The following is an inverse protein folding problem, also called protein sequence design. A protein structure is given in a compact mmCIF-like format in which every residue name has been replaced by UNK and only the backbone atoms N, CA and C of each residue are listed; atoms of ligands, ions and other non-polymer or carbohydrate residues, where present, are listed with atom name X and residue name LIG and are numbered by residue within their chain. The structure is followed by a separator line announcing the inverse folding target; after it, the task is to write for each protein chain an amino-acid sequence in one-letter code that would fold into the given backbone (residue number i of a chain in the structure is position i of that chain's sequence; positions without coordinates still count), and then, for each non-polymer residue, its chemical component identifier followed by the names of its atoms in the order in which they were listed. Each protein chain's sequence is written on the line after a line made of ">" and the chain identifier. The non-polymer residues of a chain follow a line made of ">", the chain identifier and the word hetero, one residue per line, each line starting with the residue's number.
data_IF_271744346309
#
_entry.id   IF_271744346309
#
_cell.length_a   1.000
_cell.length_b   1.000
_cell.length_c   1.000
_cell.angle_alpha   90.00
_cell.angle_beta   90.00
_cell.angle_gamma   90.00
#
_symmetry.space_group_name_H-M   'P 1'
#
loop_
_entity.id
_entity.type
_entity.pdbx_description
1 polymer ?
#
# COMPACT_ATOMS: atom_id res chain seq x y z
N UNK A 1 0.65 8.15 -6.29
CA UNK A 1 -0.87 7.60 -5.12
C UNK A 1 -1.55 6.35 -5.87
N UNK A 2 -1.86 5.30 -5.28
CA UNK A 2 -2.74 4.22 -5.32
C UNK A 2 -4.56 4.58 -4.49
N UNK A 3 -4.91 4.75 -5.08
CA UNK A 3 -6.45 4.81 -4.31
C UNK A 3 -7.22 3.54 -5.07
N UNK A 4 -7.89 3.04 -3.90
CA UNK A 4 -8.52 1.49 -4.70
C UNK A 4 -9.86 1.53 -3.75
N UNK A 5 -11.09 1.26 -4.83
CA UNK A 5 -12.57 0.93 -4.03
C UNK A 5 -13.17 -0.47 -3.63
N UNK A 6 -13.99 -0.71 -3.32
CA UNK A 6 -14.53 -2.14 -2.83
C UNK A 6 -15.74 -1.34 -2.73
N UNK A 7 -16.48 -2.50 -2.82
CA UNK A 7 -18.19 -2.45 -2.63
C UNK A 7 -18.37 -3.66 -1.86
N UNK A 8 -18.95 -2.87 -0.86
CA UNK A 8 -19.00 -4.02 0.90
C UNK A 8 -20.75 -3.78 0.66
N UNK A 9 -21.39 -4.73 1.02
CA UNK A 9 -22.65 -5.36 0.99
C UNK A 9 -22.68 -5.02 2.79
N UNK A 10 -23.03 -4.14 3.69
CA UNK A 10 -23.29 -4.03 4.98
C UNK A 10 -24.95 -4.12 4.99
N UNK A 11 -25.49 -5.11 6.03
CA UNK A 11 -26.73 -5.18 6.83
C UNK A 11 -26.55 -3.90 7.29
N UNK A 12 -27.38 -2.98 7.34
CA UNK A 12 -27.41 -1.52 8.47
C UNK A 12 -28.38 -2.07 9.54
N UNK A 13 -28.94 -2.89 9.68
CA UNK A 13 -29.90 -3.30 10.64
C UNK A 13 -30.30 -4.51 10.48
N UNK A 14 -30.54 -4.98 11.92
CA UNK A 14 -30.94 -6.31 12.23
C UNK A 14 -32.51 -5.92 12.45
N UNK A 15 -33.44 -6.28 11.41
CA UNK A 15 -34.99 -5.91 11.28
C UNK A 15 -35.62 -6.90 12.63
N UNK A 16 -35.02 -7.62 13.46
CA UNK A 16 -35.88 -8.31 14.61
C UNK A 16 -35.72 -7.29 15.69
N UNK A 17 -35.03 -6.47 15.49
CA UNK A 17 -34.66 -5.34 16.50
C UNK A 17 -35.76 -3.84 16.68
N UNK A 18 -36.79 -4.14 15.28
CA UNK A 18 -37.30 -3.16 15.28
C UNK A 18 -38.74 -3.49 15.62
N UNK A 19 -39.65 -2.57 16.33
CA UNK A 19 -41.23 -2.74 16.78
C UNK A 19 -41.80 -3.02 15.59
N UNK A 20 -42.61 -4.22 15.10
CA UNK A 20 -43.46 -4.53 14.22
C UNK A 20 -44.14 -3.27 12.97
N UNK A 21 -44.79 -2.11 13.85
CA UNK A 21 -45.19 -0.82 12.99
C UNK A 21 -44.28 0.12 13.01
N UNK A 22 -42.67 0.46 13.23
CA UNK A 22 -41.99 0.71 12.63
C UNK A 22 -41.53 -0.01 11.18
N UNK A 23 -41.49 -1.26 11.39
CA UNK A 23 -41.14 -2.20 9.99
C UNK A 23 -41.82 -1.54 8.78
N UNK A 24 -43.17 -1.46 9.12
CA UNK A 24 -43.94 -1.43 8.18
C UNK A 24 -43.86 0.06 7.55
N UNK A 25 -43.61 1.28 8.40
CA UNK A 25 -44.02 2.43 7.91
C UNK A 25 -42.54 2.85 7.21
N UNK A 26 -41.07 2.31 7.51
CA UNK A 26 -40.08 2.52 6.93
C UNK A 26 -39.23 1.43 6.12
N UNK A 27 -40.22 0.59 5.51
CA UNK A 27 -39.76 -0.41 4.21
C UNK A 27 -39.02 -1.53 4.84
N UNK A 28 -38.93 -2.47 4.62
CA UNK A 28 -37.33 -3.54 4.22
C UNK A 28 -36.20 -2.99 4.32
N UNK A 29 -35.21 -3.02 5.41
CA UNK A 29 -33.90 -2.55 5.06
C UNK A 29 -33.84 -3.22 3.79
N UNK A 30 -33.26 -1.74 2.84
CA UNK A 30 -32.61 -2.32 1.67
C UNK A 30 -30.57 -2.24 2.09
N UNK A 31 -30.14 -3.45 1.47
CA UNK A 31 -28.62 -3.93 1.17
C UNK A 31 -28.48 -2.47 0.70
N UNK A 32 -27.70 -1.56 0.83
CA UNK A 32 -27.38 -0.43 0.67
C UNK A 32 -25.44 -0.53 0.20
N UNK A 33 -25.24 -0.92 -1.03
CA UNK A 33 -23.36 -0.84 -1.08
C UNK A 33 -22.83 0.28 -0.53
N UNK A 34 -22.19 0.12 0.15
CA UNK A 34 -20.97 1.33 0.99
C UNK A 34 -19.58 0.84 0.08
N UNK A 35 -19.41 1.98 0.15
CA UNK A 35 -17.76 1.93 -0.52
C UNK A 35 -16.81 1.90 0.37
N UNK A 36 -15.54 1.22 0.52
CA UNK A 36 -14.71 0.94 1.01
C UNK A 36 -13.64 1.46 0.41
N UNK A 37 -12.54 2.88 0.79
CA UNK A 37 -11.87 3.26 0.30
C UNK A 37 -10.86 3.09 0.48
N UNK A 38 -9.29 2.61 0.10
CA UNK A 38 -8.13 2.40 0.81
C UNK A 38 -7.21 3.14 -0.34
N UNK A 39 -6.19 3.52 0.78
CA UNK A 39 -4.99 4.53 0.36
C UNK A 39 -3.63 4.02 0.33
N UNK A 40 -2.63 3.83 -0.94
CA UNK A 40 -1.69 3.42 -0.33
C UNK A 40 -0.58 4.46 -1.81
N UNK A 41 0.96 4.02 -1.03
CA UNK A 41 1.50 4.51 -2.26
C UNK A 41 2.25 3.22 -3.17
N UNK A 42 2.85 3.31 -4.41
CA UNK A 42 2.99 2.56 -5.51
C UNK A 42 4.57 3.74 -6.36
N UNK A 43 5.64 2.62 -6.66
CA UNK A 43 6.40 3.45 -7.45
C UNK A 43 6.53 2.24 -8.94
N UNK A 44 6.55 3.38 -10.14
CA UNK A 44 6.46 3.02 -11.36
C UNK A 44 8.30 2.22 -11.56
N UNK A 45 8.30 1.30 -11.69
CA UNK A 45 9.86 0.61 -11.85
C UNK A 45 10.03 0.49 -13.69
N UNK A 46 9.32 0.68 -14.41
CA UNK A 46 9.26 0.58 -16.10
C UNK A 46 8.76 1.73 -16.78
N UNK A 47 8.93 1.48 -18.31
CA UNK A 47 8.66 2.97 -19.10
C UNK A 47 7.04 2.01 -19.13
N UNK A 48 6.76 1.14 -19.29
CA UNK A 48 5.24 0.40 -19.77
C UNK A 48 4.38 0.70 -18.71
N UNK A 49 4.77 0.94 -17.24
CA UNK A 49 3.12 1.10 -16.54
C UNK A 49 3.54 0.56 -15.70
N UNK A 50 4.20 -0.27 -15.19
CA UNK A 50 4.17 -1.35 -14.40
C UNK A 50 4.77 -0.68 -12.73
N UNK A 51 3.67 -0.41 -12.07
CA UNK A 51 3.33 -0.38 -10.62
C UNK A 51 4.08 -1.42 -9.34
N UNK A 52 5.01 -1.51 -8.91
CA UNK A 52 4.97 -1.69 -7.62
C UNK A 52 4.17 -1.24 -6.22
N UNK A 53 3.91 -2.08 -5.45
CA UNK A 53 3.26 -1.22 -4.15
C UNK A 53 3.24 -2.95 -3.52
N UNK A 54 2.32 -2.78 -1.88
CA UNK A 54 2.30 -3.91 -1.32
C UNK A 54 0.99 -4.53 -1.69
N UNK A 55 0.59 -5.83 -1.58
CA UNK A 55 -0.37 -6.42 -1.46
C UNK A 55 -1.86 -6.14 -0.62
N UNK A 56 -1.47 -5.53 0.33
CA UNK A 56 -2.97 -5.49 1.45
C UNK A 56 -3.45 -4.25 0.74
N UNK A 57 -2.42 -3.27 0.05
CA UNK A 57 -3.22 -2.02 -0.89
C UNK A 57 -3.79 -2.28 -1.88
N UNK A 58 -3.84 -3.34 -2.57
CA UNK A 58 -4.67 -3.75 -3.39
C UNK A 58 -5.72 -4.66 -3.49
N UNK A 59 -5.42 -5.46 -2.30
CA UNK A 59 -6.04 -7.17 -2.08
C UNK A 59 -7.59 -6.94 -1.55
N UNK A 60 -8.17 -7.61 -2.62
CA UNK A 60 -9.97 -7.31 -2.25
C UNK A 60 -10.18 -6.41 -2.69
N UNK A 61 -9.92 -5.38 -3.73
CA UNK A 61 -10.73 -4.58 -4.38
C UNK A 61 -11.13 -4.58 -5.70
N UNK A 62 -12.14 -4.32 -5.57
CA UNK A 62 -13.02 -3.66 -7.27
C UNK A 62 -12.28 -3.05 -8.68
N UNK A 63 -11.52 -1.62 -7.73
CA UNK A 63 -11.35 -0.47 -8.83
C UNK A 63 -9.87 -0.50 -7.93
N UNK A 64 -8.89 -0.15 -8.83
CA UNK A 64 -7.74 0.81 -8.80
C UNK A 64 -7.24 1.56 -9.63
N UNK A 65 -7.36 2.89 -9.07
CA UNK A 65 -6.60 4.49 -9.98
C UNK A 65 -5.54 4.93 -9.51
N UNK A 66 -4.62 5.16 -10.20
CA UNK A 66 -3.00 5.60 -9.88
C UNK A 66 -2.99 6.96 -10.47
N UNK A 67 -2.91 7.60 -9.46
CA UNK A 67 -2.31 9.48 -9.58
C UNK A 67 -1.28 9.32 -9.63
N UNK A 68 -0.57 9.80 -10.38
CA UNK A 68 0.78 10.03 -11.01
C UNK A 68 1.70 11.59 -10.67
N UNK A 69 3.10 11.51 -9.95
CA UNK A 69 3.36 12.94 -9.64
C UNK A 69 2.90 13.97 -10.31
N UNK A 70 2.38 14.02 -11.46
CA UNK A 70 1.86 15.35 -12.16
C UNK A 70 0.71 15.91 -11.69
N UNK A 71 -0.42 14.76 -10.85
CA UNK A 71 -1.61 14.57 -11.16
C UNK A 71 -2.82 13.77 -11.99
N UNK A 72 -2.06 13.61 -12.96
CA UNK A 72 -2.44 12.88 -13.22
C UNK A 72 -3.07 11.14 -12.80
N UNK A 73 -4.48 10.87 -13.02
CA UNK A 73 -5.29 9.65 -12.52
C UNK A 73 -5.54 8.79 -14.09
N UNK A 74 -4.36 7.37 -13.54
CA UNK A 74 -4.52 6.18 -14.50
C UNK A 74 -5.66 5.44 -14.21
N UNK A 75 -5.62 4.67 -15.04
CA UNK A 75 -6.96 3.41 -14.42
C UNK A 75 -6.01 2.22 -13.96
N UNK A 76 -5.61 1.69 -12.75
CA UNK A 76 -4.68 0.51 -12.81
C UNK A 76 -5.49 -0.86 -13.08
N UNK A 77 -4.32 -1.94 -13.31
CA UNK A 77 -5.13 -3.82 -13.37
C UNK A 77 -4.04 -3.77 -12.68
N UNK A 78 -4.62 -4.63 -11.50
CA UNK A 78 -3.86 -5.91 -10.71
C UNK A 78 -3.54 -6.91 -11.24
N UNK A 79 -1.95 -6.95 -11.73
CA UNK A 79 -1.29 -8.26 -12.49
C UNK A 79 -1.04 -9.61 -11.36
N UNK A 80 -1.28 -9.18 -10.43
CA UNK A 80 -0.65 -10.28 -9.34
C UNK A 80 -0.29 -9.38 -7.78
N UNK A 81 -0.37 -10.46 -6.72
CA UNK A 81 -0.05 -10.68 -5.33
C UNK A 81 0.45 -11.45 -5.06
N UNK A 82 1.11 -11.13 -4.15
CA UNK A 82 1.96 -11.76 -2.93
C UNK A 82 1.94 -12.02 -1.83
N UNK A 83 1.48 -12.77 -1.22
CA UNK A 83 1.04 -12.43 0.38
C UNK A 83 1.67 -12.20 1.29
N UNK A 84 2.64 -13.41 0.54
CA UNK A 84 3.90 -13.87 1.74
C UNK A 84 4.96 -13.08 1.64
N UNK A 85 5.26 -12.33 0.52
CA UNK A 85 6.12 -10.93 0.70
C UNK A 85 5.48 -10.00 0.73
N UNK A 86 4.20 -9.31 0.62
CA UNK A 86 3.34 -8.41 1.06
C UNK A 86 3.72 -7.08 -0.37
N UNK A 87 3.80 -7.90 -1.67
CA UNK A 87 3.93 -7.48 -2.98
C UNK A 87 2.88 -7.43 -3.65
N UNK A 88 2.77 -6.50 -4.67
CA UNK A 88 1.78 -6.63 -5.87
C UNK A 88 2.28 -5.92 -7.02
N UNK A 89 1.50 -5.83 -8.02
CA UNK A 89 2.14 -5.81 -9.50
C UNK A 89 0.63 -4.76 -10.31
N UNK A 90 0.94 -3.97 -10.58
CA UNK A 90 -0.02 -2.80 -11.00
C UNK A 90 0.50 -2.31 -12.12
N UNK A 91 -0.48 -2.73 -13.35
CA UNK A 91 -0.40 -1.98 -14.49
C UNK A 91 -1.58 -1.11 -14.63
N UNK A 92 -0.41 -0.02 -15.05
CA UNK A 92 -1.17 1.56 -15.46
C UNK A 92 -1.56 1.12 -17.44
N UNK A 93 -2.79 1.03 -17.66
CA UNK A 93 -3.26 1.15 -18.96
C UNK A 93 -2.54 2.46 -20.09
N UNK A 94 -2.18 3.67 -19.85
CA UNK A 94 -1.41 4.32 -20.70
C UNK A 94 0.03 3.62 -20.33
N UNK A 95 0.59 4.18 -22.08
CA UNK A 95 2.00 3.39 -21.89
C UNK A 95 2.74 5.08 -22.42
N UNK A 96 4.26 4.24 -22.35
CA UNK A 96 5.43 5.62 -22.32
C UNK A 96 5.58 6.26 -21.14
N UNK A 97 5.82 5.89 -19.77
CA UNK A 97 6.22 6.53 -18.83
C UNK A 97 7.92 6.78 -18.82
N UNK A 98 8.07 7.99 -19.32
CA UNK A 98 9.74 8.38 -19.53
C UNK A 98 10.15 8.26 -17.76
N UNK A 99 9.81 8.93 -17.37
CA UNK A 99 10.31 8.31 -15.51
C UNK A 99 10.02 7.33 -15.12
N UNK A 100 10.78 5.95 -14.39
CA UNK A 100 10.78 5.10 -13.46
C UNK A 100 11.90 5.18 -12.85
N UNK A 101 11.71 4.48 -11.39
CA UNK A 101 12.91 4.41 -10.42
C UNK A 101 13.52 2.59 -10.84
N UNK A 102 14.69 3.35 -10.93
CA UNK A 102 15.89 2.17 -11.13
C UNK A 102 15.26 0.84 -9.78
N UNK A 103 15.36 -0.40 -9.97
CA UNK A 103 15.55 -1.12 -8.85
C UNK A 103 17.30 -1.27 -8.28
N UNK A 104 17.55 -0.99 -7.76
CA UNK A 104 18.71 -1.78 -6.58
C UNK A 104 19.01 -2.74 -6.24
N UNK A 105 20.14 -3.03 -5.74
CA UNK A 105 20.36 -4.32 -5.01
C UNK A 105 20.52 -4.74 -3.56
N UNK A 106 19.47 -5.16 -2.98
CA UNK A 106 19.31 -4.78 -1.12
C UNK A 106 20.61 -6.13 -1.06
N UNK A 107 21.16 -6.71 -1.82
CA UNK A 107 22.28 -7.55 -0.69
C UNK A 107 23.43 -6.57 -0.80
N UNK A 108 23.86 -5.70 -1.70
CA UNK A 108 25.03 -4.49 -1.51
C UNK A 108 24.63 -3.49 -0.27
N UNK A 109 23.62 -3.27 0.26
CA UNK A 109 23.19 -2.50 1.87
C UNK A 109 24.15 -3.03 2.84
N UNK A 110 24.66 -2.00 3.30
CA UNK A 110 25.40 -1.46 4.81
C UNK A 110 24.92 -0.99 5.78
N UNK A 111 24.47 -1.79 7.00
CA UNK A 111 24.42 -0.70 8.05
C UNK A 111 24.91 0.72 8.57
N UNK A 112 23.82 1.64 8.23
CA UNK A 112 24.21 3.05 8.26
C UNK A 112 24.24 3.92 6.82
N UNK A 113 23.95 2.65 5.34
CA UNK A 113 23.60 3.04 4.57
C UNK A 113 22.07 4.37 4.10
N UNK A 114 22.20 5.44 3.72
CA UNK A 114 21.17 6.03 3.29
C UNK A 114 20.26 5.60 3.04
N UNK A 115 18.89 5.70 3.64
CA UNK A 115 17.28 5.00 3.20
C UNK A 115 16.41 5.81 3.21
N UNK A 116 15.86 6.62 2.31
CA UNK A 116 14.54 7.43 1.55
C UNK A 116 13.47 7.24 1.55
N UNK A 117 12.67 6.79 2.75
CA UNK A 117 10.93 6.63 2.11
C UNK A 117 10.68 7.51 1.40
N UNK A 118 9.74 6.85 0.68
CA UNK A 118 8.98 8.00 -0.47
C UNK A 118 7.31 7.45 -0.07
N UNK A 119 6.48 8.58 -0.30
CA UNK A 119 5.16 7.99 0.18
C UNK A 119 4.39 9.47 -0.28
N UNK A 120 3.17 8.96 -0.63
CA UNK A 120 1.53 10.23 -0.68
C UNK A 120 0.77 9.98 0.48
N UNK A 121 0.94 10.15 1.92
CA UNK A 121 0.18 9.92 3.00
C UNK A 121 -1.22 11.08 2.58
N UNK A 122 -2.29 10.23 3.12
CA UNK A 122 -3.49 10.96 2.76
C UNK A 122 -3.43 11.30 1.51
N UNK A 123 -3.12 10.95 0.23
CA UNK A 123 -3.34 11.76 -0.73
C UNK A 123 -3.59 13.02 -1.40
N UNK A 124 -2.24 14.23 -0.31
CA UNK A 124 -1.95 15.51 -0.30
C UNK A 124 -1.32 16.31 -0.65
N UNK A 125 0.11 15.55 0.05
CA UNK A 125 1.18 15.59 -0.09
C UNK A 125 2.40 14.77 -0.68
N UNK A 126 3.30 14.47 -1.31
CA UNK A 126 4.54 14.21 -1.17
C UNK A 126 5.39 14.10 -0.06
N UNK A 127 5.47 12.94 0.20
CA UNK A 127 6.36 12.98 1.95
C UNK A 127 7.42 11.83 1.57
N UNK A 128 8.67 12.61 2.02
CA UNK A 128 10.01 12.15 2.26
C UNK A 128 10.04 12.69 3.08
N UNK A 129 10.88 11.37 3.95
CA UNK A 129 11.43 11.11 4.80
C UNK A 129 13.19 10.14 4.99
N UNK A 130 13.91 10.97 5.95
CA UNK A 130 15.35 9.97 5.69
C UNK A 130 15.82 9.51 7.10
N UNK A 131 16.87 8.40 7.14
CA UNK A 131 17.08 7.78 7.66
C UNK A 131 18.06 6.70 7.27
N UNK A 132 18.39 5.89 8.04
CA UNK A 132 19.97 4.93 8.00
C UNK A 132 19.21 3.43 7.72
N UNK A 133 19.61 2.90 6.76
CA UNK A 133 19.76 1.27 7.40
C UNK A 133 20.12 1.05 8.60
N UNK A 134 19.10 0.76 9.32
CA UNK A 134 19.80 0.19 10.57
C UNK A 134 19.83 -1.04 11.07
N UNK A 135 19.25 -2.07 10.08
CA UNK A 135 19.50 -3.51 10.31
C UNK A 135 19.20 -4.22 9.37
N UNK A 136 19.93 -4.84 8.76
CA UNK A 136 19.44 -5.90 7.89
C UNK A 136 19.12 -7.40 8.04
N UNK A 137 17.82 -8.43 7.26
CA UNK A 137 17.76 -9.28 7.46
C UNK A 137 16.96 -10.21 9.38
N UNK A 138 16.10 -8.75 9.71
CA UNK A 138 15.51 -8.72 10.41
C UNK A 138 14.32 -9.75 10.75
N UNK A 139 14.59 -11.17 10.97
CA UNK A 139 13.51 -12.00 11.36
C UNK A 139 12.46 -11.67 12.32
N UNK A 140 11.04 -11.90 10.87
CA UNK A 140 10.04 -11.37 11.46
C UNK A 140 8.74 -11.85 12.27
N UNK A 141 9.65 -13.11 13.18
CA UNK A 141 8.89 -14.17 13.50
C UNK A 141 8.70 -13.62 14.93
N UNK A 142 9.97 -12.81 15.51
CA UNK A 142 10.38 -11.92 16.77
C UNK A 142 9.08 -11.02 17.19
N UNK A 143 8.41 -10.52 15.89
CA UNK A 143 6.90 -9.24 15.27
C UNK A 143 5.99 -9.90 15.21
N UNK A 144 5.96 -10.97 15.58
CA UNK A 144 4.55 -12.06 15.50
C UNK A 144 3.89 -12.25 14.32
N UNK A 145 4.01 -12.40 13.41
CA UNK A 145 4.18 -12.55 11.82
C UNK A 145 4.69 -13.90 11.57
N UNK A 146 4.07 -15.15 11.92
CA UNK A 146 4.67 -16.15 11.86
C UNK A 146 4.31 -16.81 10.35
N UNK A 147 3.90 -16.34 9.53
CA UNK A 147 3.27 -16.95 8.32
C UNK A 147 3.65 -16.10 6.65
N UNK A 148 4.73 -15.01 7.42
CA UNK A 148 5.30 -14.20 6.08
C UNK A 148 6.97 -14.73 6.23
N UNK A 149 7.26 -14.84 5.43
CA UNK A 149 8.90 -14.96 4.68
C UNK A 149 9.41 -13.62 4.09
N UNK A 150 9.45 -12.67 5.21
CA UNK A 150 9.78 -11.39 4.72
C UNK A 150 11.52 -11.47 5.37
N UNK A 151 12.05 -10.55 4.04
CA UNK A 151 13.66 -9.92 4.61
C UNK A 151 13.27 -8.71 4.57
N UNK A 152 13.46 -8.23 5.73
CA UNK A 152 13.24 -6.79 5.96
C UNK A 152 14.47 -6.03 6.24
N UNK A 153 14.46 -5.12 5.49
CA UNK A 153 15.92 -3.71 5.83
C UNK A 153 14.70 -2.96 6.90
N UNK A 154 15.43 -2.92 8.01
CA UNK A 154 15.23 -1.97 8.99
C UNK A 154 15.40 -0.74 9.03
N UNK A 155 14.38 0.68 8.96
CA UNK A 155 15.51 1.48 8.90
C UNK A 155 14.70 2.68 9.99
N UNK A 156 15.08 3.38 10.41
CA UNK A 156 14.97 4.58 11.40
C UNK A 156 14.11 6.14 10.58
N UNK A 157 14.11 6.01 9.35
CA UNK A 157 13.29 6.73 8.68
C UNK A 157 11.67 6.66 8.86
N UNK A 158 11.04 7.80 9.23
CA UNK A 158 9.46 7.33 9.27
C UNK A 158 8.81 7.12 8.68
N UNK A 159 8.21 5.51 8.96
CA UNK A 159 7.12 5.49 7.72
C UNK A 159 5.93 4.74 8.75
N UNK A 160 5.27 6.01 7.77
CA UNK A 160 3.71 6.40 8.61
C UNK A 160 2.60 5.55 7.21
N UNK A 161 1.05 5.65 7.89
CA UNK A 161 0.20 4.96 7.14
C UNK A 161 0.45 6.69 5.74
N UNK A 162 0.30 5.70 4.73
CA UNK A 162 0.30 6.32 3.51
C UNK A 162 1.76 6.48 2.71
N UNK A 163 2.88 6.01 3.85
CA UNK A 163 3.42 5.33 2.52
C UNK A 163 3.78 4.25 2.73
N UNK A 164 3.04 3.12 2.93
CA UNK A 164 2.98 1.98 2.53
C UNK A 164 2.91 1.57 0.78
N UNK A 165 3.48 1.03 0.30
CA UNK A 165 3.56 0.59 -1.14
C UNK A 165 4.68 1.80 -1.87
N UNK A 166 4.97 2.48 -1.26
CA UNK A 166 5.81 3.33 -1.68
C UNK A 166 7.34 3.11 -1.53
N UNK A 167 8.40 3.64 -2.35
CA UNK A 167 9.64 2.96 -2.63
C UNK A 167 10.50 3.53 -1.28
N UNK A 168 11.25 2.74 -0.94
CA UNK A 168 12.80 2.61 -0.25
C UNK A 168 13.57 3.10 -1.44
N UNK A 169 14.14 4.47 -1.00
CA UNK A 169 15.39 4.44 -2.10
C UNK A 169 16.83 4.59 -1.48
N UNK A 170 17.89 4.17 -1.95
CA UNK A 170 19.20 4.89 -1.13
C UNK A 170 19.61 5.99 -1.77
N UNK A 171 21.01 6.79 -1.59
CA UNK A 171 21.44 7.96 -2.31
C UNK A 171 21.44 8.25 -3.66
N UNK A 172 21.33 7.12 -4.28
CA UNK A 172 21.76 6.98 -6.13
C UNK A 172 20.30 7.03 -6.52
N UNK A 173 19.12 7.07 -5.36
CA UNK A 173 17.78 7.19 -5.76
C UNK A 173 17.19 5.83 -6.47
N UNK A 174 18.30 4.70 -5.96
CA UNK A 174 17.63 3.39 -6.72
C UNK A 174 16.44 2.39 -5.52
N UNK A 175 15.72 1.48 -6.06
CA UNK A 175 15.00 1.50 -5.16
C UNK A 175 15.26 0.34 -4.62
N UNK A 176 16.03 0.11 -3.15
CA UNK A 176 15.97 -0.80 -2.04
C UNK A 176 15.07 -1.76 -1.47
N UNK A 177 14.03 -1.23 -1.45
CA UNK A 177 12.93 -2.05 -0.56
C UNK A 177 11.23 -1.12 -1.27
N UNK A 178 10.44 -1.47 -0.49
CA UNK A 178 8.70 -1.41 -0.43
C UNK A 178 8.39 -0.95 0.81
N UNK A 179 7.94 0.33 1.17
CA UNK A 179 7.45 0.38 2.35
C UNK A 179 6.70 -0.17 3.17
N UNK A 180 6.52 -1.01 4.31
CA UNK A 180 5.46 -1.78 4.91
C UNK A 180 5.61 -1.11 6.29
N UNK A 181 4.18 -1.39 6.75
CA UNK A 181 3.73 -1.02 7.98
C UNK A 181 4.02 -1.85 8.71
N UNK A 182 5.30 -2.29 9.71
CA UNK A 182 5.11 -3.21 10.76
C UNK A 182 3.99 -2.91 11.50
N UNK A 183 3.26 -3.13 12.23
CA UNK A 183 2.52 -3.10 13.26
C UNK A 183 3.42 -3.07 14.69
N UNK A 184 3.82 -1.72 15.45
CA UNK A 184 4.37 -2.07 16.65
C UNK A 184 3.31 -2.30 17.52
N UNK A 185 3.91 -3.48 18.14
CA UNK A 185 3.32 -3.93 19.16
C UNK A 185 3.14 -2.79 20.59
N UNK A 186 2.40 -3.17 21.57
CA UNK A 186 2.87 -1.90 22.82
C UNK A 186 4.05 -2.62 23.55
N UNK A 187 5.36 -2.16 23.55
CA UNK A 187 6.43 -1.40 23.72
C UNK A 187 7.48 -1.81 22.84
N UNK A 188 7.30 -1.32 21.61
CA UNK A 188 8.85 -1.02 20.83
C UNK A 188 8.92 0.71 21.13
#
# INVERSE_FOLDING_TARGET
>A
KIDTERLVERQQFDPTLLDPLLRDLLGEPGILPDRERGQGSGVIINNNGLVLTNAHVVERVDDVSVTLADGTICEGQVLGTDSITDLALVKIKESNYPHFAPLGNSEDLEVGDWAIALGTPYGLEKTVTLGIVSSLHRDINSLGFSDKRLDLIQTDAAINPGNSGGPLINSNGEVIGINTLVRSGPGA
#
